data_IF_138489226015
#
_entry.id   IF_138489226015
#
_cell.length_a   1.000
_cell.length_b   1.000
_cell.length_c   1.000
_cell.angle_alpha   90.00
_cell.angle_beta   90.00
_cell.angle_gamma   90.00
#
_symmetry.space_group_name_H-M   'P 1'
#
loop_
_entity.id
_entity.type
_entity.pdbx_description
1 polymer ?
#
# COMPACT_ATOMS: atom_id res chain seq x y z
N UNK A 1 -17.64 8.49 -23.01
CA UNK A 1 -17.12 8.03 -24.00
C UNK A 1 -15.46 8.78 -24.02
N UNK A 2 -14.75 8.71 -24.44
CA UNK A 2 -13.47 8.70 -24.02
C UNK A 2 -12.83 9.24 -25.92
N UNK A 3 -13.01 10.81 -25.89
CA UNK A 3 -12.51 10.98 -27.20
C UNK A 3 -11.18 10.11 -27.87
N UNK A 4 -11.35 9.93 -29.02
CA UNK A 4 -10.69 9.03 -29.67
C UNK A 4 -9.29 9.84 -29.77
N UNK A 5 -9.05 11.08 -29.83
CA UNK A 5 -7.96 11.41 -29.82
C UNK A 5 -6.57 11.13 -28.99
N UNK A 6 -7.20 10.79 -27.75
CA UNK A 6 -6.56 10.19 -26.05
C UNK A 6 -5.54 8.97 -26.40
N UNK A 7 -6.15 8.37 -27.25
CA UNK A 7 -5.40 7.34 -27.68
C UNK A 7 -5.63 5.67 -26.66
N UNK A 8 -6.84 6.04 -25.73
CA UNK A 8 -6.80 5.09 -24.79
C UNK A 8 -8.07 4.31 -25.45
N UNK A 9 -7.79 3.27 -25.66
CA UNK A 9 -8.95 1.95 -26.19
C UNK A 9 -9.90 1.09 -24.86
N UNK A 10 -10.72 0.79 -24.75
CA UNK A 10 -11.14 -0.26 -24.14
C UNK A 10 -10.59 -1.57 -24.42
N UNK A 11 -10.06 -2.24 -22.91
CA UNK A 11 -9.69 -3.39 -23.53
C UNK A 11 -9.69 -4.47 -22.20
N UNK A 12 -9.65 -5.62 -21.84
CA UNK A 12 -9.87 -6.51 -21.29
C UNK A 12 -9.43 -6.68 -19.90
N UNK A 13 -9.96 -7.17 -18.68
CA UNK A 13 -8.18 -7.54 -17.41
C UNK A 13 -7.66 -8.29 -17.80
N UNK A 14 -7.45 -9.10 -18.84
CA UNK A 14 -6.27 -9.76 -19.10
C UNK A 14 -5.06 -9.00 -19.76
N UNK A 15 -5.70 -7.73 -21.05
CA UNK A 15 -5.13 -6.80 -21.46
C UNK A 15 -4.36 -6.27 -20.55
N UNK A 16 -5.34 -5.47 -19.53
CA UNK A 16 -4.70 -5.06 -18.00
C UNK A 16 -3.49 -5.60 -17.17
N UNK A 17 -3.53 -6.94 -17.16
CA UNK A 17 -3.09 -7.98 -16.11
C UNK A 17 -1.81 -8.03 -17.22
N UNK A 18 -1.83 -8.19 -18.32
CA UNK A 18 -0.66 -8.02 -18.91
C UNK A 18 0.03 -6.47 -18.35
N UNK A 19 -0.20 -5.50 -18.89
CA UNK A 19 0.18 -4.46 -18.49
C UNK A 19 0.98 -4.31 -17.43
N UNK A 20 0.66 -4.84 -16.19
CA UNK A 20 0.85 -4.98 -15.09
C UNK A 20 2.25 -6.01 -14.91
N UNK A 21 2.19 -7.45 -15.38
CA UNK A 21 3.35 -8.25 -15.53
C UNK A 21 4.24 -7.18 -16.33
N UNK A 22 3.99 -6.72 -17.22
CA UNK A 22 5.11 -5.68 -18.06
C UNK A 22 5.47 -4.40 -17.44
N UNK A 23 4.95 -4.00 -17.13
CA UNK A 23 5.50 -2.28 -16.97
C UNK A 23 5.30 -1.83 -15.00
N UNK A 24 5.03 -3.17 -14.21
CA UNK A 24 4.73 -3.32 -12.89
C UNK A 24 3.13 -2.44 -12.33
N UNK A 25 3.12 -2.40 -11.18
CA UNK A 25 2.52 -2.56 -10.18
C UNK A 25 2.42 -2.04 -8.88
N UNK A 26 1.44 -1.80 -8.36
CA UNK A 26 1.18 -1.25 -6.63
C UNK A 26 0.21 -2.11 -5.61
N UNK A 27 -0.05 -2.07 -4.78
CA UNK A 27 -1.17 -2.84 -4.04
C UNK A 27 -2.71 -1.98 -4.74
N UNK A 28 -2.78 -1.22 -4.86
CA UNK A 28 -3.94 -0.19 -5.33
C UNK A 28 -4.12 -0.49 -7.19
N UNK A 29 -3.12 -1.04 -7.82
CA UNK A 29 -3.44 -1.67 -8.80
C UNK A 29 -3.52 -2.69 -9.41
N UNK A 30 -3.29 -3.68 -7.91
CA UNK A 30 -2.70 -5.08 -8.11
C UNK A 30 -3.94 -6.06 -9.11
N UNK A 31 -3.25 -6.64 -10.41
CA UNK A 31 -5.10 -7.28 -10.70
C UNK A 31 -5.10 -7.97 -10.03
N UNK A 32 -4.89 -9.08 -8.61
CA UNK A 32 -5.22 -9.73 -8.05
C UNK A 32 -5.76 -9.26 -6.73
N UNK A 33 -6.02 -8.41 -6.70
CA UNK A 33 -6.81 -7.34 -5.50
C UNK A 33 -7.74 -6.53 -6.46
N UNK A 34 -7.45 -5.88 -7.71
CA UNK A 34 -8.90 -5.94 -8.59
C UNK A 34 -9.91 -6.90 -8.79
N UNK A 35 -9.06 -8.21 -9.25
CA UNK A 35 -10.10 -9.70 -9.38
C UNK A 35 -10.38 -9.99 -8.69
N UNK A 36 -10.04 -9.71 -7.00
CA UNK A 36 -11.08 -10.24 -6.14
C UNK A 36 -11.81 -9.18 -5.88
N UNK A 37 -11.63 -7.75 -5.57
CA UNK A 37 -13.24 -6.67 -6.13
C UNK A 37 -14.30 -7.08 -7.12
N UNK A 38 -14.20 -7.46 -8.09
CA UNK A 38 -14.52 -7.43 -9.39
C UNK A 38 -15.89 -9.23 -8.96
N UNK A 39 -15.48 -9.75 -8.28
CA UNK A 39 -16.28 -11.07 -7.56
C UNK A 39 -17.06 -10.63 -6.56
N UNK A 40 -16.64 -9.47 -5.80
CA UNK A 40 -17.62 -9.16 -5.08
C UNK A 40 -18.37 -8.03 -5.49
N UNK A 41 -18.57 -7.82 -6.73
CA UNK A 41 -19.74 -7.16 -7.68
C UNK A 41 -19.50 -5.76 -7.68
N UNK A 42 -18.10 -5.47 -7.70
CA UNK A 42 -17.31 -4.00 -7.92
C UNK A 42 -16.85 -4.21 -9.69
N UNK A 43 -17.65 -2.95 -10.57
CA UNK A 43 -17.44 -3.01 -11.68
C UNK A 43 -16.66 -1.81 -11.63
N UNK A 44 -15.50 -2.25 -12.88
CA UNK A 44 -14.15 -1.80 -13.54
C UNK A 44 -14.43 -1.84 -14.84
N UNK A 45 -13.89 -0.90 -15.46
CA UNK A 45 -13.46 -0.80 -16.85
C UNK A 45 -12.23 -0.82 -16.89
N UNK A 46 -11.24 -1.43 -18.19
CA UNK A 46 -10.09 -1.18 -18.21
C UNK A 46 -9.90 -0.58 -19.48
N UNK A 47 -8.87 0.39 -19.72
CA UNK A 47 -8.43 1.32 -20.98
C UNK A 47 -6.58 0.57 -21.45
N UNK A 48 -6.39 0.04 -22.44
CA UNK A 48 -5.11 0.37 -22.85
C UNK A 48 -4.69 1.56 -23.70
N UNK A 49 -3.53 1.99 -23.17
CA UNK A 49 -2.87 2.92 -24.46
C UNK A 49 -1.52 2.52 -25.38
N UNK A 50 -2.23 2.31 -26.55
CA UNK A 50 -1.21 1.89 -27.51
C UNK A 50 -0.54 2.56 -28.26
N UNK A 51 0.61 2.50 -28.97
CA UNK A 51 1.67 3.18 -29.91
C UNK A 51 1.80 2.02 -30.90
N UNK A 52 1.57 2.48 -31.76
CA UNK A 52 1.86 1.86 -33.14
C UNK A 52 1.30 0.57 -33.16
N UNK A 53 0.39 -0.32 -32.34
CA UNK A 53 -0.53 -1.20 -32.21
C UNK A 53 -0.20 -1.76 -30.67
N UNK A 54 1.13 -1.83 -30.84
CA UNK A 54 2.10 -1.96 -29.25
C UNK A 54 1.45 -1.18 -27.75
N UNK A 55 0.91 -2.15 -26.50
CA UNK A 55 0.04 -1.74 -25.44
C UNK A 55 1.73 -1.34 -25.09
N UNK A 56 1.27 0.17 -24.67
CA UNK A 56 2.64 0.54 -23.60
C UNK A 56 2.25 0.66 -21.98
N UNK A 57 0.71 1.33 -21.72
CA UNK A 57 0.37 0.84 -20.57
C UNK A 57 -0.91 0.49 -20.61
N UNK A 58 -1.61 0.59 -18.97
CA UNK A 58 -3.12 0.40 -18.93
C UNK A 58 -3.80 1.03 -17.75
N UNK A 59 -4.80 0.95 -17.56
CA UNK A 59 -5.22 1.38 -16.46
C UNK A 59 -6.46 0.85 -15.95
N UNK A 60 -6.83 0.73 -14.44
CA UNK A 60 -7.97 0.12 -14.28
C UNK A 60 -9.16 1.78 -13.26
N UNK A 61 -10.40 1.89 -14.43
CA UNK A 61 -11.59 2.63 -14.15
C UNK A 61 -12.18 2.19 -13.39
N UNK A 62 -12.54 2.98 -12.59
CA UNK A 62 -13.85 3.11 -11.86
C UNK A 62 -14.69 4.35 -11.83
N UNK A 63 -16.42 4.89 -12.39
CA UNK A 63 -17.17 6.04 -12.48
C UNK A 63 -16.14 7.40 -12.94
N UNK A 64 -15.10 7.10 -13.77
CA UNK A 64 -14.49 7.69 -14.79
C UNK A 64 -13.05 8.07 -13.44
N UNK A 65 -12.79 7.81 -12.86
CA UNK A 65 -11.93 7.48 -11.71
C UNK A 65 -10.57 6.61 -12.09
N UNK A 66 -9.63 6.91 -11.69
CA UNK A 66 -8.48 5.56 -11.80
C UNK A 66 -9.20 4.55 -10.40
N UNK A 67 -8.88 3.38 -10.24
CA UNK A 67 -9.23 2.14 -9.27
C UNK A 67 -8.84 2.79 -8.30
N UNK A 68 -9.33 2.57 -7.02
CA UNK A 68 -8.68 2.45 -5.76
C UNK A 68 -8.00 3.99 -5.60
N UNK A 69 -8.60 4.93 -6.34
CA UNK A 69 -8.42 6.19 -5.66
C UNK A 69 -9.07 6.55 -4.35
N UNK A 70 -8.11 7.03 -3.35
CA UNK A 70 -8.94 7.19 -2.16
C UNK A 70 -9.77 9.15 -1.73
N UNK A 71 -9.50 9.46 -3.22
CA UNK A 71 -10.44 10.40 -3.06
C UNK A 71 -11.31 10.33 -4.12
N UNK A 72 -11.72 9.46 -4.59
CA UNK A 72 -13.31 9.26 -5.04
C UNK A 72 -14.20 8.92 -4.49
N UNK A 73 -15.11 9.98 -4.10
CA UNK A 73 -16.27 9.77 -3.42
C UNK A 73 -17.09 8.55 -3.44
N UNK A 74 -16.78 7.67 -4.92
CA UNK A 74 -17.86 6.89 -5.13
C UNK A 74 -17.50 5.78 -5.22
N UNK A 75 -16.14 5.62 -4.74
CA UNK A 75 -15.26 4.17 -4.20
C UNK A 75 -16.04 3.39 -3.81
N UNK A 76 -16.19 1.88 -4.22
CA UNK A 76 -16.87 0.93 -3.67
C UNK A 76 -15.95 0.21 -3.03
N UNK A 77 -16.83 -0.57 -2.19
CA UNK A 77 -15.84 -1.25 -0.53
C UNK A 77 -15.02 -0.65 -0.21
N UNK A 78 -15.11 1.12 0.34
CA UNK A 78 -13.70 1.73 0.62
C UNK A 78 -13.50 1.45 2.07
N UNK A 79 -14.52 0.09 3.03
CA UNK A 79 -14.36 -0.34 4.00
C UNK A 79 -12.81 -2.15 3.62
N UNK A 80 -12.96 -2.20 3.07
CA UNK A 80 -11.80 -2.91 2.49
C UNK A 80 -10.57 -2.70 3.12
N UNK A 81 -9.95 -3.56 3.61
CA UNK A 81 -8.66 -3.25 4.44
C UNK A 81 -7.25 -3.47 3.25
N UNK A 82 -7.30 -2.58 2.22
CA UNK A 82 -6.57 -2.32 1.06
C UNK A 82 -6.51 -0.81 0.97
N UNK A 83 -5.12 -0.86 0.35
CA UNK A 83 -4.60 0.81 0.50
C UNK A 83 -4.82 1.46 -0.70
N UNK A 84 -4.87 3.03 -0.74
CA UNK A 84 -6.34 4.02 -1.39
C UNK A 84 -5.16 5.46 -1.59
N UNK A 85 -3.86 5.34 -1.29
CA UNK A 85 -3.09 6.53 -0.87
C UNK A 85 -2.37 7.07 -2.43
N UNK A 86 -2.23 6.07 -2.92
CA UNK A 86 -0.54 6.73 -4.14
C UNK A 86 -1.02 5.66 -5.44
N UNK A 87 -1.65 5.83 -6.09
CA UNK A 87 -2.07 4.77 -7.16
C UNK A 87 -0.44 4.82 -8.65
N UNK A 88 -0.35 3.93 -8.66
CA UNK A 88 0.74 3.33 -9.37
C UNK A 88 -0.32 2.68 -10.96
N UNK A 89 -0.05 3.69 -11.67
CA UNK A 89 -0.65 2.98 -13.21
C UNK A 89 0.35 2.08 -13.95
N UNK A 90 0.49 0.61 -13.90
CA UNK A 90 1.26 -0.37 -15.27
C UNK A 90 1.37 1.30 -16.42
N UNK A 91 2.50 1.87 -16.96
CA UNK A 91 2.93 2.08 -17.34
C UNK A 91 4.68 1.83 -18.35
N UNK A 92 4.48 1.58 -19.37
CA UNK A 92 6.19 2.08 -19.94
C UNK A 92 6.99 2.90 -19.76
N UNK A 93 7.91 2.47 -19.10
CA UNK A 93 8.85 4.28 -18.51
C UNK A 93 9.81 4.45 -19.47
N UNK A 94 9.82 3.62 -20.56
CA UNK A 94 11.00 4.09 -21.71
C UNK A 94 9.90 4.66 -22.56
N UNK A 95 8.66 5.12 -22.87
CA UNK A 95 8.10 5.88 -23.25
C UNK A 95 8.69 7.18 -23.67
N UNK A 96 8.85 7.67 -24.73
CA UNK A 96 9.34 8.82 -25.12
C UNK A 96 8.06 10.01 -25.45
N UNK A 97 7.17 9.40 -25.53
CA UNK A 97 5.64 10.68 -25.77
C UNK A 97 4.96 10.84 -24.21
N UNK A 98 5.06 11.68 -24.05
CA UNK A 98 3.89 12.30 -23.20
C UNK A 98 2.82 11.81 -23.15
N UNK A 99 1.77 11.41 -22.09
CA UNK A 99 0.56 11.17 -22.65
C UNK A 99 -0.44 11.96 -21.66
N UNK A 100 -1.61 12.19 -22.08
CA UNK A 100 -2.75 12.54 -21.86
C UNK A 100 -3.61 11.76 -20.87
N UNK A 101 -3.98 11.18 -19.60
CA UNK A 101 -4.56 11.08 -19.15
C UNK A 101 -5.95 11.35 -19.05
N UNK A 102 -6.91 10.49 -19.40
CA UNK A 102 -8.57 11.16 -19.67
C UNK A 102 -9.41 10.97 -18.27
N UNK A 103 -8.82 10.28 -16.78
CA UNK A 103 -9.01 9.54 -15.82
C UNK A 103 -8.75 10.75 -14.87
N UNK A 104 -10.03 10.39 -13.94
CA UNK A 104 -9.78 11.68 -12.59
C UNK A 104 -8.53 10.75 -11.71
N UNK A 105 -7.74 11.27 -11.08
CA UNK A 105 -6.52 10.53 -9.97
C UNK A 105 -6.23 12.13 -9.66
N UNK A 106 -6.60 12.06 -7.87
CA UNK A 106 -5.70 13.37 -7.08
C UNK A 106 -4.54 12.13 -5.97
N UNK A 107 -4.31 11.41 -6.39
CA UNK A 107 -3.40 9.99 -5.56
C UNK A 107 -2.25 9.75 -6.58
N UNK A 108 -1.90 10.14 -7.55
CA UNK A 108 -0.78 9.53 -8.55
C UNK A 108 0.18 9.35 -8.28
N UNK A 109 0.46 8.38 -8.04
CA UNK A 109 2.42 7.85 -7.59
C UNK A 109 3.37 9.02 -8.45
N UNK A 110 4.16 9.22 -7.36
CA UNK A 110 5.09 10.25 -7.71
C UNK A 110 5.74 9.18 -8.58
N UNK A 111 5.86 8.32 -8.84
CA UNK A 111 7.13 8.36 -9.86
C UNK A 111 6.76 7.96 -11.49
N UNK A 112 5.31 8.74 -11.32
CA UNK A 112 5.04 8.86 -13.31
C UNK A 112 4.79 10.42 -13.01
N UNK A 113 5.91 11.15 -12.36
CA UNK A 113 6.48 12.33 -12.27
C UNK A 113 6.63 13.09 -13.89
N UNK A 114 6.74 12.28 -14.70
CA UNK A 114 7.13 12.72 -15.84
C UNK A 114 6.67 11.91 -17.21
N UNK A 115 5.22 11.51 -16.32
CA UNK A 115 5.19 10.46 -17.57
C UNK A 115 3.62 10.91 -18.27
N UNK A 116 2.63 12.19 -17.59
CA UNK A 116 1.62 12.21 -18.27
C UNK A 116 1.23 14.00 -18.20
N UNK A 117 1.35 14.68 -19.29
CA UNK A 117 1.10 15.92 -19.44
C UNK A 117 0.08 16.69 -18.94
N UNK A 118 -1.00 15.66 -18.37
CA UNK A 118 -2.15 16.69 -17.44
C UNK A 118 -2.57 16.38 -16.20
N UNK A 119 -0.79 16.04 -15.18
CA UNK A 119 -0.64 15.69 -14.19
C UNK A 119 0.59 16.70 -12.91
N UNK A 120 -0.26 17.01 -12.10
CA UNK A 120 0.61 17.86 -11.70
C UNK A 120 0.98 17.61 -10.25
N UNK A 121 2.12 17.91 -9.87
CA UNK A 121 2.62 17.11 -8.89
C UNK A 121 3.05 18.62 -7.38
N UNK A 122 3.07 19.71 -8.22
CA UNK A 122 3.41 20.80 -7.27
C UNK A 122 1.44 21.79 -7.46
N UNK A 123 1.91 22.70 -8.00
CA UNK A 123 0.62 23.86 -8.29
C UNK A 123 -0.79 23.31 -7.54
N UNK A 124 -1.16 21.96 -8.01
CA UNK A 124 -2.45 21.63 -7.38
C UNK A 124 -2.52 20.68 -6.98
N UNK A 125 -1.39 19.84 -6.74
CA UNK A 125 -1.83 18.81 -5.63
C UNK A 125 -1.27 18.91 -4.10
N UNK A 126 -1.96 18.64 -3.48
CA UNK A 126 -2.10 19.31 -1.86
C UNK A 126 -1.44 17.66 -1.20
N UNK A 127 -1.75 16.53 -1.88
CA UNK A 127 -1.77 15.42 -1.00
C UNK A 127 -0.35 14.82 -1.20
N UNK A 128 0.19 14.32 -0.26
CA UNK A 128 1.43 14.06 -0.06
C UNK A 128 1.25 12.15 1.16
N UNK A 129 2.30 11.21 0.39
CA UNK A 129 2.08 10.28 0.61
C UNK A 129 3.39 10.42 1.53
N UNK A 130 2.97 9.42 2.68
CA UNK A 130 4.39 8.79 3.94
C UNK A 130 5.37 7.76 3.52
N UNK A 131 6.17 8.43 2.89
CA UNK A 131 7.13 7.32 2.37
C UNK A 131 8.13 7.27 3.68
N UNK A 132 8.73 5.22 4.05
CA UNK A 132 9.44 5.41 4.72
C UNK A 132 11.17 5.82 4.60
N UNK A 133 11.67 6.90 5.85
CA UNK A 133 13.03 6.79 5.95
C UNK A 133 13.39 5.27 5.92
N UNK A 134 14.99 5.36 5.42
CA UNK A 134 15.95 3.99 5.75
C UNK A 134 16.33 4.43 6.60
N UNK A 135 16.46 3.05 7.83
CA UNK A 135 16.96 2.76 8.57
C UNK A 135 18.57 2.99 8.95
N UNK A 136 19.39 2.62 7.27
CA UNK A 136 20.14 2.89 7.32
C UNK A 136 21.16 4.22 7.16
N UNK A 137 20.31 5.09 6.95
CA UNK A 137 20.54 6.71 6.17
C UNK A 137 20.14 7.69 6.92
N UNK A 138 19.17 7.37 7.24
CA UNK A 138 17.67 8.88 7.47
C UNK A 138 17.83 8.72 9.34
N UNK A 139 18.03 7.48 10.16
CA UNK A 139 18.03 7.44 11.25
C UNK A 139 19.55 8.08 12.18
N UNK A 140 19.56 8.66 13.27
CA UNK A 140 20.84 8.80 13.85
C UNK A 140 21.08 7.53 14.82
N UNK A 141 22.36 7.43 14.94
CA UNK A 141 22.89 6.04 15.38
C UNK A 141 22.16 6.16 16.72
N UNK A 142 21.84 7.08 17.60
CA UNK A 142 21.19 7.22 19.13
C UNK A 142 19.83 6.82 19.11
N UNK A 143 19.09 7.01 17.50
CA UNK A 143 17.88 7.14 17.19
C UNK A 143 17.75 5.46 16.90
N UNK A 144 18.49 4.66 16.59
CA UNK A 144 18.90 2.87 16.14
C UNK A 144 19.07 2.75 17.31
N UNK A 145 19.80 2.90 18.15
CA UNK A 145 20.52 2.19 19.41
C UNK A 145 19.33 2.10 20.76
N UNK A 146 18.34 2.94 20.30
CA UNK A 146 17.43 3.10 21.10
C UNK A 146 16.40 2.27 21.20
N UNK A 147 16.05 2.53 20.03
CA UNK A 147 14.97 0.95 19.28
C UNK A 147 15.14 -0.08 19.03
N UNK A 148 16.38 -0.50 19.13
CA UNK A 148 17.28 -1.96 19.42
C UNK A 148 17.33 -2.06 20.64
N UNK A 149 17.41 -1.20 21.86
CA UNK A 149 17.38 -1.87 22.83
C UNK A 149 16.05 -1.86 23.53
N UNK A 150 15.30 -1.00 23.01
CA UNK A 150 13.76 -1.47 23.38
C UNK A 150 12.99 -2.96 23.23
N UNK A 151 13.29 -2.95 21.71
CA UNK A 151 13.23 -4.72 21.28
C UNK A 151 13.62 -5.41 22.27
N UNK A 152 15.06 -5.51 22.41
CA UNK A 152 16.01 -6.12 23.40
C UNK A 152 15.39 -6.43 24.80
N UNK A 153 14.93 -5.50 25.38
CA UNK A 153 14.10 -5.50 26.51
C UNK A 153 12.74 -6.39 26.40
N UNK A 154 12.65 -5.76 25.78
CA UNK A 154 11.01 -6.41 25.44
C UNK A 154 11.14 -7.93 25.44
N UNK A 155 12.20 -8.52 24.89
CA UNK A 155 12.21 -9.70 24.18
C UNK A 155 12.66 -10.37 26.09
N UNK A 156 13.53 -9.59 26.57
CA UNK A 156 14.02 -10.21 28.13
C UNK A 156 12.97 -9.96 29.14
N UNK A 157 11.73 -8.86 28.81
CA UNK A 157 10.92 -9.16 29.50
C UNK A 157 9.57 -10.52 29.31
N UNK A 158 10.19 -11.64 28.60
CA UNK A 158 9.24 -12.28 27.98
C UNK A 158 8.38 -12.49 26.96
N UNK A 159 8.76 -10.68 26.26
CA UNK A 159 7.87 -10.79 24.57
C UNK A 159 8.49 -11.62 23.56
N UNK A 160 7.71 -12.05 22.67
CA UNK A 160 8.12 -12.65 21.54
C UNK A 160 7.24 -11.84 20.24
N UNK A 161 8.29 -12.47 19.05
CA UNK A 161 7.53 -11.63 17.95
C UNK A 161 7.41 -13.03 16.56
N UNK A 162 6.40 -12.78 15.95
CA UNK A 162 6.21 -14.07 15.02
C UNK A 162 6.30 -13.23 13.44
N UNK A 163 7.21 -14.02 12.91
CA UNK A 163 6.20 -13.20 11.56
C UNK A 163 5.06 -13.69 10.89
N UNK A 164 4.27 -12.81 9.69
CA UNK A 164 2.91 -13.00 9.39
C UNK A 164 2.99 -14.11 8.58
N UNK A 165 3.84 -14.07 7.88
CA UNK A 165 4.33 -14.85 6.98
C UNK A 165 3.92 -16.57 7.71
N UNK A 166 4.39 -16.65 8.90
CA UNK A 166 4.18 -18.11 9.27
C UNK A 166 2.37 -18.43 9.73
N UNK A 167 1.82 -17.09 9.66
CA UNK A 167 0.30 -17.25 9.94
C UNK A 167 -0.75 -17.61 8.96
N UNK A 168 -1.91 -18.21 9.18
CA UNK A 168 -3.26 -18.36 8.26
C UNK A 168 -3.48 -16.92 7.85
N UNK A 169 -4.19 -16.99 7.13
CA UNK A 169 -4.68 -15.31 6.80
C UNK A 169 -5.86 -14.78 7.53
N UNK A 170 -6.89 -15.65 7.99
CA UNK A 170 -8.16 -16.00 9.06
C UNK A 170 -7.76 -15.79 10.26
N UNK A 171 -6.52 -16.19 10.49
CA UNK A 171 -5.73 -16.15 12.15
C UNK A 171 -5.43 -14.57 12.14
N UNK A 172 -4.69 -13.63 10.65
CA UNK A 172 -4.23 -12.68 11.19
C UNK A 172 -5.51 -11.84 11.29
N UNK A 173 -6.58 -12.24 10.46
CA UNK A 173 -7.63 -11.15 10.77
C UNK A 173 -8.08 -11.04 11.96
N UNK A 174 -9.05 -12.33 12.72
CA UNK A 174 -9.30 -12.33 13.77
C UNK A 174 -8.11 -11.64 15.63
N UNK A 175 -7.01 -11.65 15.28
CA UNK A 175 -6.48 -11.50 15.72
C UNK A 175 -6.35 -10.18 15.67
N UNK A 176 -5.74 -9.60 13.99
CA UNK A 176 -6.02 -8.19 14.14
C UNK A 176 -7.58 -7.33 14.57
N UNK A 177 -8.33 -8.08 14.43
CA UNK A 177 -9.82 -7.18 14.90
C UNK A 177 -9.97 -6.91 15.99
N UNK A 178 -9.32 -8.32 16.52
CA UNK A 178 -9.64 -8.19 18.45
C UNK A 178 -8.73 -6.73 18.70
N UNK A 179 -7.64 -6.42 18.47
CA UNK A 179 -6.86 -5.51 19.01
C UNK A 179 -6.82 -4.26 18.13
N UNK A 180 -7.09 -4.03 16.82
CA UNK A 180 -7.86 -3.07 16.15
C UNK A 180 -9.30 -2.21 17.20
N UNK A 181 -10.08 -3.37 17.61
CA UNK A 181 -11.48 -3.09 18.91
C UNK A 181 -10.67 -2.41 19.88
N UNK A 182 -9.75 -3.35 20.62
CA UNK A 182 -9.11 -2.84 21.55
C UNK A 182 -8.37 -1.21 21.54
N UNK A 183 -8.02 -0.88 20.19
CA UNK A 183 -7.77 0.39 20.32
C UNK A 183 -8.44 2.13 19.98
N UNK A 184 -9.56 1.10 19.29
CA UNK A 184 -10.69 2.25 18.50
C UNK A 184 -11.79 2.23 18.79
N UNK A 185 -12.34 1.32 19.60
CA UNK A 185 -13.38 0.74 20.55
C UNK A 185 -14.51 0.90 19.18
N UNK A 186 -14.09 0.19 18.15
CA UNK A 186 -15.02 -0.30 17.12
C UNK A 186 -14.77 -1.36 16.75
N UNK A 187 -15.21 -2.02 15.31
CA UNK A 187 -15.30 -3.07 14.55
C UNK A 187 -14.81 -2.79 13.36
N UNK A 188 -14.88 -3.93 12.80
CA UNK A 188 -14.02 -3.65 11.19
C UNK A 188 -15.39 -3.95 10.17
N UNK A 189 -15.50 -2.60 9.65
CA UNK A 189 -16.85 -2.70 8.48
C UNK A 189 -16.44 -3.57 7.88
N UNK A 190 -17.77 -4.40 6.85
CA UNK A 190 -17.17 -5.43 5.79
C UNK A 190 -16.53 -6.65 6.59
N UNK A 191 -16.52 -7.27 7.62
CA UNK A 191 -15.89 -8.16 8.03
C UNK A 191 -15.66 -9.64 7.59
N UNK A 192 -16.67 -9.49 6.53
CA UNK A 192 -16.77 -11.42 5.84
C UNK A 192 -15.75 -10.30 5.11
N UNK A 193 -15.94 -9.77 4.18
CA UNK A 193 -15.76 -9.32 2.73
C UNK A 193 -13.83 -9.47 3.39
N UNK A 194 -13.51 -8.71 4.25
CA UNK A 194 -11.93 -8.14 4.94
C UNK A 194 -11.38 -10.06 5.10
N UNK A 195 -11.96 -10.89 5.82
CA UNK A 195 -12.12 -12.07 6.18
C UNK A 195 -10.89 -12.97 4.70
N UNK A 196 -12.65 -12.71 4.03
CA UNK A 196 -12.11 -13.70 2.80
C UNK A 196 -10.99 -13.24 2.23
N UNK A 197 -10.54 -11.46 1.97
CA UNK A 197 -9.70 -11.07 1.41
C UNK A 197 -8.24 -11.15 2.09
N UNK A 198 -7.71 -11.84 3.73
CA UNK A 198 -6.83 -12.12 4.80
C UNK A 198 -6.99 -13.22 4.07
N UNK A 199 -7.95 -14.08 3.99
CA UNK A 199 -7.49 -15.74 3.29
C UNK A 199 -7.21 -16.04 1.90
N UNK A 200 -7.19 -15.60 0.96
CA UNK A 200 -6.69 -15.28 -0.40
C UNK A 200 -5.52 -14.96 -0.20
N UNK A 201 -5.51 -13.53 -0.04
CA UNK A 201 -3.97 -12.78 0.13
C UNK A 201 -2.88 -13.02 1.11
N UNK A 202 -2.82 -14.30 2.11
CA UNK A 202 -2.19 -14.41 3.22
C UNK A 202 -0.95 -14.38 2.78
N UNK A 203 -0.51 -14.67 1.84
CA UNK A 203 1.28 -14.56 1.54
C UNK A 203 1.47 -12.58 1.11
N UNK A 204 0.57 -12.22 0.40
CA UNK A 204 0.79 -10.92 0.50
C UNK A 204 0.94 -9.63 2.13
N UNK A 205 0.50 -10.55 2.97
CA UNK A 205 1.14 -9.99 4.82
C UNK A 205 2.44 -10.12 5.33
N UNK A 206 2.72 -9.05 5.96
CA UNK A 206 4.05 -8.43 5.67
C UNK A 206 4.00 -8.06 7.64
N UNK A 207 5.45 -8.33 7.92
CA UNK A 207 5.79 -7.77 9.37
C UNK A 207 5.65 -8.52 10.31
N UNK A 208 5.23 -8.44 11.21
CA UNK A 208 5.23 -9.16 12.83
C UNK A 208 3.81 -8.83 13.64
N UNK A 209 3.50 -9.70 14.35
CA UNK A 209 3.14 -9.97 15.38
C UNK A 209 3.83 -9.81 16.79
N UNK A 210 3.11 -8.84 17.56
CA UNK A 210 4.04 -8.74 19.25
C UNK A 210 3.37 -9.54 19.96
N UNK A 211 3.54 -10.90 20.77
CA UNK A 211 3.46 -11.85 22.30
C UNK A 211 3.81 -10.92 23.17
N UNK A 212 2.92 -11.63 24.36
CA UNK A 212 3.40 -11.08 25.90
C UNK A 212 2.67 -12.24 26.47
N UNK A 213 3.26 -13.14 27.29
CA UNK A 213 2.48 -14.19 27.95
C UNK A 213 1.87 -15.18 27.15
N UNK A 214 2.26 -15.65 25.55
CA UNK A 214 1.30 -15.98 24.89
C UNK A 214 0.55 -15.35 24.16
N UNK A 215 -0.45 -14.01 24.52
CA UNK A 215 -1.19 -13.33 24.43
C UNK A 215 -0.77 -12.09 23.41
N UNK A 216 -1.47 -11.91 21.86
CA UNK A 216 -1.18 -11.09 20.96
C UNK A 216 -1.33 -9.59 21.81
N UNK A 217 -0.39 -8.85 21.62
CA UNK A 217 -0.26 -7.96 21.91
C UNK A 217 -0.50 -6.39 21.29
N UNK A 218 0.32 -6.69 20.12
CA UNK A 218 0.50 -6.24 18.73
C UNK A 218 0.03 -6.18 17.17
N UNK A 219 -0.02 -5.59 16.56
CA UNK A 219 -0.18 -6.00 14.66
C UNK A 219 -0.46 -5.15 14.08
N UNK A 220 0.84 -4.21 13.50
CA UNK A 220 0.77 -3.12 12.34
C UNK A 220 0.22 -4.77 10.93
N UNK A 221 -0.72 -3.65 10.39
CA UNK A 221 -1.10 -4.46 9.12
C UNK A 221 -0.87 -4.05 8.08
N UNK A 222 0.11 -4.97 6.99
CA UNK A 222 0.94 -4.68 5.60
C UNK A 222 0.59 -5.57 4.98
N UNK A 223 0.18 -4.74 4.08
CA UNK A 223 0.04 -5.73 2.17
C UNK A 223 1.30 -5.49 1.97
N UNK A 224 1.54 -6.04 1.22
CA UNK A 224 2.48 -6.11 -0.37
C UNK A 224 2.17 -6.97 -1.28
N UNK A 225 3.02 -6.16 -2.88
CA UNK A 225 3.05 -6.72 -3.81
C UNK A 225 4.20 -6.57 -4.38
N UNK A 226 5.05 -7.65 -5.22
CA UNK A 226 6.24 -7.55 -5.82
C UNK A 226 5.94 -7.68 -7.13
N UNK A 227 6.63 -6.52 -8.04
CA UNK A 227 6.27 -6.00 -9.43
C UNK A 227 7.84 -5.72 -9.92
N UNK A 228 7.66 -5.56 -11.35
CA UNK A 228 9.11 -5.24 -11.93
C UNK A 228 9.53 -3.65 -11.77
N UNK A 229 8.84 -2.93 -10.87
CA UNK A 229 9.37 -1.97 -10.69
C UNK A 229 10.15 -2.02 -8.98
N UNK A 230 9.64 -3.26 -8.22
CA UNK A 230 9.67 -3.24 -6.88
C UNK A 230 9.06 -3.79 -5.66
N UNK A 231 9.51 -3.89 -4.53
CA UNK A 231 8.60 -4.29 -3.77
C UNK A 231 7.82 -2.94 -3.13
N UNK A 232 6.74 -2.99 -3.16
CA UNK A 232 5.12 -2.00 -2.87
C UNK A 232 5.15 -2.82 -1.34
N UNK A 233 4.77 -2.29 -0.35
CA UNK A 233 4.27 -2.60 0.86
C UNK A 233 3.46 -1.15 1.22
N UNK A 234 2.30 -1.21 2.00
CA UNK A 234 1.18 -0.54 2.14
C UNK A 234 1.17 -0.73 3.76
N UNK A 235 0.73 0.50 5.07
CA UNK A 235 1.04 0.16 6.01
C UNK A 235 -0.76 0.97 6.11
N UNK A 236 -1.97 -0.16 6.00
CA UNK A 236 -2.82 -0.11 6.47
C UNK A 236 -3.57 0.46 7.53
N UNK A 237 -3.44 0.16 8.68
CA UNK A 237 -3.25 0.36 10.08
C UNK A 237 -2.73 -0.60 11.25
N UNK A 238 -3.12 -0.17 12.11
CA UNK A 238 -2.17 -0.90 13.75
C UNK A 238 -3.12 -0.84 14.79
N UNK A 239 -3.09 -2.46 15.07
CA UNK A 239 -3.86 -2.90 16.38
C UNK A 239 -2.89 -2.78 17.21
N UNK A 240 -3.23 -2.70 18.88
CA UNK A 240 -2.37 -2.97 19.95
C UNK A 240 -2.75 -2.77 21.14
N UNK A 241 -3.02 -3.72 22.44
CA UNK A 241 -3.67 -3.53 23.33
C UNK A 241 -3.06 -2.45 23.96
N UNK A 242 -3.92 -1.69 24.86
CA UNK A 242 -3.56 -0.29 25.26
C UNK A 242 -3.35 -0.74 26.59
N UNK A 243 -4.01 -1.37 27.57
CA UNK A 243 -3.20 -1.92 28.84
C UNK A 243 -2.21 -3.00 29.18
N UNK A 244 -1.23 -3.09 28.17
CA UNK A 244 -0.17 -4.03 28.03
C UNK A 244 0.90 -3.01 28.83
N UNK A 245 1.56 -3.87 29.90
CA UNK A 245 3.05 -2.97 30.28
C UNK A 245 4.23 -3.18 29.61
N UNK A 246 3.70 -3.70 28.16
CA UNK A 246 4.97 -4.01 27.38
C UNK A 246 5.44 -2.88 26.56
N UNK A 247 5.47 -1.19 27.24
CA UNK A 247 5.67 -0.22 26.69
C UNK A 247 5.04 0.38 25.88
N UNK A 248 6.05 0.82 24.36
CA UNK A 248 6.10 1.76 23.42
C UNK A 248 5.74 0.49 22.52
N UNK A 249 4.88 -0.30 22.21
CA UNK A 249 4.30 -1.30 21.19
C UNK A 249 4.19 -0.90 19.82
N UNK A 250 3.36 0.27 19.62
CA UNK A 250 3.39 0.88 18.37
C UNK A 250 4.82 0.94 17.72
N UNK A 251 5.42 1.92 18.53
CA UNK A 251 7.29 1.67 18.16
C UNK A 251 8.16 1.12 17.95
N UNK A 252 8.05 0.00 18.54
CA UNK A 252 8.62 -1.54 18.40
C UNK A 252 8.04 -2.15 17.21
N UNK A 253 6.69 -2.10 16.87
CA UNK A 253 6.48 -2.44 15.73
C UNK A 253 6.65 -1.65 14.66
N UNK A 254 6.62 -0.13 14.52
CA UNK A 254 7.24 0.36 13.33
C UNK A 254 8.32 0.11 13.10
N UNK A 255 9.80 -0.01 14.11
CA UNK A 255 10.95 -0.48 13.83
C UNK A 255 11.10 -1.67 13.33
N UNK A 256 10.73 -2.44 14.09
CA UNK A 256 10.64 -3.84 13.65
C UNK A 256 10.52 -4.28 12.09
N UNK A 257 8.80 -3.95 11.56
CA UNK A 257 8.53 -3.96 10.59
C UNK A 257 9.35 -3.36 9.30
N UNK A 258 9.91 -1.77 9.83
CA UNK A 258 10.64 -1.38 8.70
C UNK A 258 11.92 -1.85 8.51
N UNK A 259 13.06 -2.08 9.62
CA UNK A 259 14.40 -2.94 9.13
C UNK A 259 14.08 -4.16 9.11
N UNK A 260 13.04 -4.92 9.10
CA UNK A 260 12.93 -6.59 8.53
C UNK A 260 12.75 -6.04 6.72
N UNK A 261 11.42 -4.96 6.34
CA UNK A 261 11.06 -4.97 5.18
C UNK A 261 12.16 -4.62 4.68
N UNK A 262 13.24 -3.58 4.79
CA UNK A 262 14.48 -2.76 4.39
C UNK A 262 15.66 -3.69 3.81
N UNK A 263 15.79 -4.78 5.00
CA UNK A 263 16.37 -5.99 4.88
C UNK A 263 16.06 -7.16 3.65
N UNK A 264 14.83 -7.55 3.70
CA UNK A 264 13.69 -8.39 2.53
C UNK A 264 14.09 -7.64 1.42
N UNK A 265 14.05 -6.59 1.07
CA UNK A 265 14.35 -5.75 0.08
C UNK A 265 15.69 -5.53 -0.19
N UNK A 266 16.53 -5.93 0.66
CA UNK A 266 17.89 -5.56 -0.07
C UNK A 266 18.53 -6.89 -0.33
N UNK A 267 18.06 -7.92 0.11
CA UNK A 267 18.23 -9.55 0.39
C UNK A 267 17.97 -9.54 -1.27
N UNK A 268 16.36 -9.09 -1.35
CA UNK A 268 15.69 -9.62 -3.14
C UNK A 268 16.56 -8.49 -4.11
N UNK A 269 17.23 -7.45 -3.44
CA UNK A 269 18.19 -6.79 -4.39
C UNK A 269 17.10 -5.83 -4.98
N UNK A 270 15.90 -5.47 -4.84
CA UNK A 270 14.79 -4.67 -5.04
C UNK A 270 14.44 -3.60 -4.38
N UNK A 271 14.15 -2.41 -5.33
CA UNK A 271 13.36 -1.29 -4.74
C UNK A 271 12.31 -1.76 -3.71
N UNK A 272 12.30 -0.72 -2.64
CA UNK A 272 11.68 -0.75 -1.59
C UNK A 272 10.65 0.70 -1.76
N UNK A 273 9.46 0.36 -2.04
CA UNK A 273 8.34 1.52 -1.51
C UNK A 273 7.21 1.11 -0.38
N UNK A 274 7.87 1.24 0.49
CA UNK A 274 7.00 1.24 1.94
C UNK A 274 6.45 2.81 2.30
N UNK A 275 4.80 2.63 2.29
CA UNK A 275 3.98 3.39 2.29
C UNK A 275 3.55 3.66 3.62
N UNK A 276 3.27 4.74 4.44
CA UNK A 276 2.37 4.98 5.63
C UNK A 276 1.37 5.32 5.14
N UNK A 277 0.56 5.45 4.14
CA UNK A 277 -0.86 6.15 4.10
C UNK A 277 -0.38 7.67 3.49
N UNK A 278 -1.30 8.43 3.56
CA UNK A 278 -1.38 10.14 3.41
C UNK A 278 -0.23 10.49 4.25
N UNK A 279 0.64 11.72 4.23
CA UNK A 279 1.01 12.22 5.40
C UNK A 279 0.18 13.29 6.13
N UNK A 280 -0.44 12.35 7.06
CA UNK A 280 -0.98 12.91 8.45
C UNK A 280 -0.83 12.46 9.95
N UNK A 281 -0.40 13.87 10.33
CA UNK A 281 -0.50 13.82 11.99
C UNK A 281 1.17 13.88 12.04
N UNK A 282 1.68 14.60 12.99
CA UNK A 282 2.94 14.58 13.46
C UNK A 282 3.76 13.59 13.45
N UNK A 283 3.92 12.40 14.00
CA UNK A 283 4.41 11.20 14.58
C UNK A 283 4.72 10.82 13.36
N UNK A 284 4.26 11.32 12.01
CA UNK A 284 4.97 10.19 10.65
C UNK A 284 6.40 11.07 10.20
N UNK A 285 6.46 11.85 10.50
CA UNK A 285 8.03 12.80 10.29
C UNK A 285 8.58 11.83 11.62
N UNK A 286 8.66 11.41 11.96
CA UNK A 286 9.26 9.90 12.79
C UNK A 286 10.08 8.92 11.76
N UNK A 287 9.17 9.07 10.68
CA UNK A 287 9.39 7.37 10.23
C UNK A 287 9.50 7.48 8.73
N UNK A 288 8.65 8.81 8.25
CA UNK A 288 8.50 8.90 6.88
C UNK A 288 8.71 10.25 6.17
N UNK A 289 9.32 10.16 5.29
CA UNK A 289 9.31 11.51 4.02
C UNK A 289 7.99 11.73 3.55
N UNK A 290 7.87 13.26 3.03
CA UNK A 290 6.92 13.56 2.75
C UNK A 290 6.73 13.93 1.26
N UNK A 291 6.80 12.83 0.62
CA UNK A 291 6.28 12.57 -1.50
C UNK A 291 5.21 13.38 -2.11
N UNK A 292 5.00 13.71 -3.03
CA UNK A 292 4.19 14.24 -3.33
C UNK A 292 3.38 13.42 -4.36
N UNK A 293 2.23 13.56 -3.86
CA UNK A 293 1.18 12.51 -4.99
C UNK A 293 0.65 13.56 -6.11
N UNK A 294 0.09 12.89 -7.67
CA UNK A 294 0.26 13.75 -8.87
C UNK A 294 -1.40 14.19 -8.75
N UNK A 295 -1.93 14.87 -9.52
CA UNK A 295 -3.32 15.27 -9.48
C UNK A 295 -3.27 15.01 -10.73
N UNK A 296 -4.05 14.56 -11.52
CA UNK A 296 -4.51 14.59 -13.08
C UNK A 296 -5.63 15.91 -13.11
N UNK A 297 -5.53 16.54 -13.74
CA UNK A 297 -6.22 17.67 -14.42
C UNK A 297 -7.15 17.80 -15.72
N UNK A 298 -8.34 17.49 -15.06
CA UNK A 298 -9.64 17.63 -16.30
C UNK A 298 -11.17 18.28 -15.59
#
# INVERSE_FOLDING_TARGET
MIPRFFRWEQCSFNDYQKACDDFGYNCESAPEFIAFRMRHQQPFTFYAYKVKGAMVGSVCVEKGWLANDGKNPQRSLPALLTPSTSVYIPFCRDTKTKVLLPFRCKSLHHLHGNTFLNASYRLLSKNKAALTKNPAVDFSRKTVSTRERELRKFLADGGSLLNVNHLEGEHIFEVFEALYRARREQPIAERDINKAFFREFQHCFKGHMMFLNNEPIGLQLLVSVNSQVGMFVDFINIGYRMDSNAGAVGTMLMWKNLTSLHQEASDKQVPLYYSYGSMSGEYKNRWCHAVPNGRVII
#
